data_IF_874123794991
#
_entry.id   IF_874123794991
#
_cell.length_a   1.000
_cell.length_b   1.000
_cell.length_c   1.000
_cell.angle_alpha   90.00
_cell.angle_beta   90.00
_cell.angle_gamma   90.00
#
_symmetry.space_group_name_H-M   'P 1'
#
loop_
_entity.id
_entity.type
_entity.pdbx_description
1 polymer ?
#
# COMPACT_ATOMS: atom_id res chain seq x y z
N UNK A 1 36.89 -4.53 16.58
CA UNK A 1 36.11 -5.72 15.57
C UNK A 1 36.28 -6.18 14.38
N UNK A 2 36.67 -7.32 14.26
CA UNK A 2 37.20 -7.66 12.68
C UNK A 2 36.05 -8.22 11.88
N UNK A 3 34.94 -7.43 11.21
CA UNK A 3 34.38 -7.43 10.17
C UNK A 3 34.39 -8.90 9.31
N UNK A 4 35.41 -9.54 8.41
CA UNK A 4 35.88 -10.73 7.83
C UNK A 4 35.48 -11.85 8.78
N UNK A 5 35.86 -11.68 10.04
CA UNK A 5 35.56 -13.22 10.98
C UNK A 5 34.08 -13.25 11.00
N UNK A 6 33.59 -12.06 11.65
CA UNK A 6 31.97 -11.88 11.78
C UNK A 6 31.46 -12.41 10.62
N UNK A 7 31.55 -12.31 9.35
CA UNK A 7 31.05 -12.89 7.78
C UNK A 7 31.10 -14.04 7.73
N UNK A 8 32.49 -14.65 8.34
CA UNK A 8 32.70 -15.66 8.13
C UNK A 8 31.70 -16.65 9.07
N UNK A 9 31.49 -16.48 10.35
CA UNK A 9 31.07 -17.30 11.19
C UNK A 9 29.56 -17.12 11.02
N UNK A 10 29.00 -15.82 10.97
CA UNK A 10 27.53 -15.74 10.42
C UNK A 10 27.24 -16.35 9.15
N UNK A 11 28.54 -16.91 7.68
CA UNK A 11 27.67 -17.50 7.09
C UNK A 11 27.75 -19.26 7.80
N UNK A 12 28.38 -19.54 8.36
CA UNK A 12 28.43 -21.13 9.17
C UNK A 12 27.58 -21.66 9.78
N UNK A 13 26.96 -20.33 10.65
CA UNK A 13 25.65 -20.45 11.57
C UNK A 13 24.17 -20.71 10.38
N UNK A 14 24.66 -19.93 9.28
CA UNK A 14 22.98 -19.81 8.52
C UNK A 14 23.37 -21.40 7.49
N UNK A 15 24.04 -21.57 7.37
CA UNK A 15 24.47 -22.95 6.46
C UNK A 15 24.39 -23.97 7.51
N UNK A 16 24.80 -24.04 8.61
CA UNK A 16 24.21 -25.29 10.08
C UNK A 16 22.60 -25.05 10.46
N UNK A 17 22.26 -23.70 10.15
CA UNK A 17 20.46 -23.78 10.68
C UNK A 17 19.94 -23.48 9.72
N UNK A 18 19.55 -23.66 8.36
CA UNK A 18 19.25 -23.93 7.75
C UNK A 18 17.78 -23.78 7.64
N UNK A 19 17.28 -24.25 8.68
CA UNK A 19 15.71 -24.95 8.97
C UNK A 19 15.56 -23.44 9.78
N UNK A 20 16.16 -22.64 10.49
CA UNK A 20 15.70 -21.05 11.11
C UNK A 20 15.66 -20.30 9.83
N UNK A 21 15.90 -20.44 8.74
CA UNK A 21 15.69 -19.38 8.17
C UNK A 21 13.99 -19.68 7.38
N UNK A 22 14.09 -21.50 7.27
CA UNK A 22 12.87 -21.86 6.47
C UNK A 22 11.77 -21.68 7.28
N UNK A 23 11.87 -21.85 8.70
CA UNK A 23 10.89 -21.33 9.53
C UNK A 23 10.41 -20.04 9.53
N UNK A 24 11.08 -19.03 9.93
CA UNK A 24 10.90 -17.75 9.62
C UNK A 24 10.21 -17.29 8.31
N UNK A 25 10.84 -17.90 7.46
CA UNK A 25 9.92 -17.62 5.98
C UNK A 25 8.67 -18.19 5.87
N UNK A 26 8.12 -19.22 6.34
CA UNK A 26 7.37 -20.47 6.95
C UNK A 26 6.27 -19.18 8.30
N UNK A 27 7.25 -18.75 8.83
CA UNK A 27 6.24 -17.92 9.54
C UNK A 27 5.48 -16.58 9.22
N UNK A 28 6.30 -16.07 8.16
CA UNK A 28 5.86 -14.45 7.40
C UNK A 28 4.94 -15.20 6.57
N UNK A 29 4.92 -15.73 6.34
CA UNK A 29 3.92 -16.52 5.19
C UNK A 29 2.22 -16.76 5.41
N UNK A 30 2.54 -17.30 6.90
CA UNK A 30 1.48 -17.95 7.52
C UNK A 30 0.62 -16.58 8.05
N UNK A 31 1.39 -15.64 8.60
CA UNK A 31 0.71 -14.07 8.73
C UNK A 31 0.60 -13.18 7.69
N UNK A 32 1.00 -13.41 6.62
CA UNK A 32 0.63 -13.23 5.21
C UNK A 32 -1.09 -13.82 5.03
N UNK A 33 -0.80 -14.95 5.28
CA UNK A 33 -2.45 -15.90 5.08
C UNK A 33 -3.63 -15.20 5.97
N UNK A 34 -3.16 -15.21 7.10
CA UNK A 34 -3.66 -14.40 8.03
C UNK A 34 -4.27 -13.24 8.19
N UNK A 35 -3.41 -12.33 7.61
CA UNK A 35 -3.92 -11.23 6.99
C UNK A 35 -4.60 -10.89 5.79
N UNK A 36 -4.42 -11.69 5.38
CA UNK A 36 -5.16 -12.17 4.05
C UNK A 36 -6.63 -12.91 4.29
N UNK A 37 -6.75 -13.13 5.39
CA UNK A 37 -8.30 -13.64 6.08
C UNK A 37 -9.02 -13.13 7.19
N UNK A 38 -8.26 -11.96 6.79
CA UNK A 38 -9.08 -10.77 7.74
C UNK A 38 -9.66 -9.44 6.51
N UNK A 39 -10.88 -10.14 5.99
CA UNK A 39 -11.60 -9.60 4.34
C UNK A 39 -12.18 -8.13 5.03
N UNK A 40 -12.21 -8.03 6.28
CA UNK A 40 -13.05 -6.35 7.04
C UNK A 40 -11.19 -5.58 7.29
N UNK A 41 -10.48 -5.64 7.59
CA UNK A 41 -9.09 -5.40 8.03
C UNK A 41 -7.99 -5.08 7.07
N UNK A 42 -8.12 -5.61 5.91
CA UNK A 42 -6.78 -5.48 4.81
C UNK A 42 -7.45 -5.77 3.83
N UNK A 43 -7.22 -4.89 2.47
CA UNK A 43 -7.82 -4.84 1.18
C UNK A 43 -6.74 -5.23 0.28
N UNK A 44 -5.33 -6.36 0.68
CA UNK A 44 -4.67 -5.35 -0.55
C UNK A 44 -4.78 -6.16 -1.98
N UNK A 45 -4.13 -5.35 -2.59
CA UNK A 45 -4.12 -4.96 -3.88
C UNK A 45 -5.63 -5.37 -4.50
N UNK A 46 -6.53 -4.50 -3.89
CA UNK A 46 -7.88 -4.45 -4.09
C UNK A 46 -7.98 -2.96 -4.92
N UNK A 47 -7.24 -2.37 -4.97
CA UNK A 47 -7.11 -0.83 -5.85
C UNK A 47 -6.98 -1.73 -7.34
N UNK A 48 -6.12 -2.37 -7.65
CA UNK A 48 -6.02 -3.57 -8.89
C UNK A 48 -7.52 -4.23 -9.34
N UNK A 49 -8.16 -4.25 -8.52
CA UNK A 49 -9.55 -4.98 -8.69
C UNK A 49 -11.08 -4.17 -8.54
N UNK A 50 -10.44 -2.92 -9.46
CA UNK A 50 -11.81 -2.12 -9.32
C UNK A 50 -13.13 -2.84 -9.79
N UNK A 51 -14.09 -2.55 -9.04
CA UNK A 51 -15.40 -3.44 -9.41
C UNK A 51 -16.29 -1.82 -9.31
N UNK A 52 -16.38 -1.77 -10.71
CA UNK A 52 -17.57 -0.29 -11.42
C UNK A 52 -18.97 -0.28 -10.24
N UNK A 53 -19.52 -1.63 -10.18
CA UNK A 53 -20.55 -2.01 -9.43
C UNK A 53 -20.50 -1.85 -7.82
N UNK A 54 -19.82 -1.68 -7.43
CA UNK A 54 -19.13 -1.73 -5.95
C UNK A 54 -19.18 -0.23 -5.56
N UNK A 55 -20.05 0.08 -4.49
CA UNK A 55 -20.22 1.35 -3.58
C UNK A 55 -18.73 1.37 -2.46
N UNK A 56 -17.74 2.06 -3.05
CA UNK A 56 -16.43 2.35 -2.21
C UNK A 56 -16.65 3.15 -1.21
N UNK A 57 -17.99 4.38 -1.65
CA UNK A 57 -17.74 5.35 -0.50
C UNK A 57 -18.24 4.64 0.78
N UNK A 58 -19.14 3.97 0.98
CA UNK A 58 -19.12 3.24 2.23
C UNK A 58 -18.38 2.19 3.13
N UNK A 59 -16.99 2.24 2.34
CA UNK A 59 -16.19 1.52 3.05
C UNK A 59 -15.18 1.40 3.71
N UNK A 60 -14.97 1.07 4.77
CA UNK A 60 -14.62 1.23 6.45
C UNK A 60 -12.97 1.51 6.20
N UNK A 61 -12.67 0.71 4.82
CA UNK A 61 -11.36 0.42 4.68
C UNK A 61 -11.03 1.51 3.75
N UNK A 62 -11.62 1.77 3.12
CA UNK A 62 -10.74 3.03 1.78
C UNK A 62 -11.81 3.83 2.38
N UNK A 63 -11.18 4.80 3.21
CA UNK A 63 -11.12 5.85 3.98
C UNK A 63 -10.43 6.95 3.16
N UNK A 64 -11.56 7.65 2.21
CA UNK A 64 -10.26 8.63 1.27
C UNK A 64 -10.12 9.94 1.89
N UNK A 65 -10.20 9.62 3.02
CA UNK A 65 -10.04 11.06 4.53
C UNK A 65 -10.54 12.19 4.02
N UNK A 66 -10.79 12.90 5.22
CA UNK A 66 -11.30 14.71 5.05
C UNK A 66 -10.95 15.34 4.05
N UNK A 67 -11.97 16.02 3.14
CA UNK A 67 -12.12 17.04 2.35
C UNK A 67 -11.82 18.69 2.86
N UNK A 68 -10.83 19.32 2.43
CA UNK A 68 -11.01 20.81 2.81
C UNK A 68 -11.85 21.61 1.62
N UNK A 69 -13.10 22.28 2.20
CA UNK A 69 -13.04 23.77 0.89
C UNK A 69 -11.90 24.29 0.48
N UNK A 70 -12.00 24.85 -0.72
CA UNK A 70 -10.64 25.63 -1.65
C UNK A 70 -11.20 26.66 -1.42
N UNK A 71 -9.96 27.69 -0.85
CA UNK A 71 -10.28 29.09 -0.21
C UNK A 71 -10.52 29.80 -1.82
N UNK A 72 -10.17 29.52 -3.23
CA UNK A 72 -10.56 30.22 -4.19
C UNK A 72 -11.87 29.92 -4.82
N UNK A 73 -12.06 28.86 -4.94
CA UNK A 73 -13.25 27.95 -5.44
C UNK A 73 -13.90 27.43 -4.93
N UNK A 74 -13.90 27.21 -3.42
CA UNK A 74 -14.94 26.85 -2.35
C UNK A 74 -15.17 25.28 -2.68
N UNK A 75 -14.54 24.49 -4.03
CA UNK A 75 -14.82 23.34 -3.88
C UNK A 75 -14.40 22.34 -2.86
N UNK A 76 -14.47 20.96 -3.08
CA UNK A 76 -13.79 20.11 -1.74
C UNK A 76 -12.94 19.76 -2.80
N UNK A 77 -11.65 20.15 -1.77
CA UNK A 77 -10.32 19.27 -2.17
C UNK A 77 -9.90 18.25 -1.09
N UNK A 78 -8.69 17.43 -1.60
CA UNK A 78 -8.03 16.95 -0.32
C UNK A 78 -6.78 17.97 -0.16
N UNK A 79 -6.12 17.31 1.23
CA UNK A 79 -4.87 17.90 1.49
C UNK A 79 -3.64 18.13 0.77
N UNK A 80 -3.79 17.42 0.40
CA UNK A 80 -2.05 16.87 -1.06
C UNK A 80 -2.77 16.56 -1.95
N UNK A 81 -3.74 17.19 -2.16
CA UNK A 81 -4.25 17.46 -4.00
C UNK A 81 -3.52 18.96 -4.22
N UNK A 82 -2.77 18.28 -5.45
CA UNK A 82 -2.26 19.89 -6.25
C UNK A 82 -2.76 20.85 -6.47
N UNK A 83 -2.49 22.56 -5.99
CA UNK A 83 -2.96 23.45 -6.04
C UNK A 83 -3.69 23.67 -7.28
N UNK A 84 -5.00 24.24 -7.36
CA UNK A 84 -5.99 24.50 -8.90
C UNK A 84 -6.62 23.49 -9.10
N UNK A 85 -6.43 21.98 -8.95
CA UNK A 85 -7.05 20.32 -9.65
C UNK A 85 -8.17 20.58 -9.11
N UNK A 86 -8.57 21.35 -8.04
CA UNK A 86 -10.29 21.30 -7.52
C UNK A 86 -10.81 22.86 -8.47
N UNK A 87 -10.35 23.63 -8.61
CA UNK A 87 -10.65 24.71 -9.60
C UNK A 87 -10.44 24.73 -10.81
N UNK A 88 -9.92 23.88 -11.47
CA UNK A 88 -10.31 23.50 -13.34
C UNK A 88 -11.67 22.64 -13.28
N UNK A 89 -12.53 22.60 -12.41
CA UNK A 89 -13.86 22.40 -12.52
C UNK A 89 -14.07 21.10 -13.45
N UNK A 90 -12.73 19.79 -13.07
CA UNK A 90 -12.54 18.93 -13.11
C UNK A 90 -11.97 18.71 -15.26
N UNK A 91 -11.72 20.08 -15.57
CA UNK A 91 -10.52 20.12 -16.65
C UNK A 91 -8.61 19.52 -16.60
N UNK A 92 -8.75 18.27 -16.64
CA UNK A 92 -7.47 17.35 -16.08
C UNK A 92 -7.38 16.91 -17.32
N UNK A 93 -6.66 17.73 -18.45
CA UNK A 93 -6.28 17.44 -19.61
C UNK A 93 -5.05 16.04 -19.30
N UNK A 94 -5.56 14.80 -19.37
CA UNK A 94 -4.95 13.33 -18.82
C UNK A 94 -4.34 13.54 -20.31
N UNK A 95 -2.43 13.00 -20.72
CA UNK A 95 -2.11 12.70 -21.65
C UNK A 95 -2.74 11.08 -22.42
N UNK A 96 -2.84 11.31 -23.55
CA UNK A 96 -3.27 10.06 -24.35
C UNK A 96 -2.34 8.72 -24.15
N UNK A 97 -3.74 7.94 -23.53
CA UNK A 97 -2.63 6.65 -23.52
C UNK A 97 -2.55 5.59 -24.48
N UNK A 98 -1.35 5.87 -25.13
CA UNK A 98 -0.74 4.77 -25.87
C UNK A 98 -1.25 3.60 -25.42
N UNK A 99 -1.42 2.61 -26.56
CA UNK A 99 -1.64 1.17 -26.24
C UNK A 99 -0.70 0.28 -26.52
#
# INVERSE_FOLDING_TARGET
>A
MHPEVNRKTVKKYVSKNSHVARTKSNKYKEKISEIRLLPWTSKPLSAFKYKPNFDYSMDEIVTLGPRLPCSWCRARKWKDETQGMCCSGGKVQLPNLEP
#
